data_IF_513250397743
#
_entry.id   IF_513250397743
#
_cell.length_a   1.000
_cell.length_b   1.000
_cell.length_c   1.000
_cell.angle_alpha   90.00
_cell.angle_beta   90.00
_cell.angle_gamma   90.00
#
_symmetry.space_group_name_H-M   'P 1'
#
loop_
_entity.id
_entity.type
_entity.pdbx_description
1 polymer ?
#
# COMPACT_ATOMS: atom_id res chain seq x y z
N UNK A 1 0.91 4.24 26.25
CA UNK A 1 2.68 3.84 25.54
C UNK A 1 2.84 3.59 24.23
N UNK A 2 3.97 4.32 23.95
CA UNK A 2 4.04 4.22 22.70
C UNK A 2 3.99 3.17 21.86
N UNK A 3 3.59 3.39 20.44
CA UNK A 3 3.16 2.33 19.71
C UNK A 3 4.24 2.38 18.25
N UNK A 4 4.29 1.39 17.55
CA UNK A 4 5.02 0.65 16.45
C UNK A 4 4.25 1.48 15.17
N UNK A 5 4.26 2.76 14.23
CA UNK A 5 3.29 3.22 13.08
C UNK A 5 2.91 2.43 12.08
N UNK A 6 2.32 2.40 11.27
CA UNK A 6 1.64 1.92 9.48
C UNK A 6 1.27 3.35 9.31
N UNK A 7 2.06 3.61 7.98
CA UNK A 7 1.56 4.67 7.48
C UNK A 7 1.26 3.99 6.10
N UNK A 8 -0.30 4.68 5.82
CA UNK A 8 -1.52 3.73 5.15
C UNK A 8 -1.56 4.46 3.97
N UNK A 9 -1.09 4.09 2.83
CA UNK A 9 -1.29 4.39 1.21
C UNK A 9 -2.70 4.43 0.65
N UNK A 10 -3.11 5.63 0.09
CA UNK A 10 -4.53 5.06 -0.70
C UNK A 10 -4.69 4.79 -1.67
N UNK A 11 -5.55 4.56 -2.51
CA UNK A 11 -5.98 4.41 -3.83
C UNK A 11 -6.04 5.14 -4.83
N UNK A 12 -6.43 5.31 -5.49
CA UNK A 12 -7.16 6.42 -6.30
C UNK A 12 -8.16 7.28 -6.25
N UNK A 13 -9.02 6.72 -5.15
CA UNK A 13 -10.28 6.95 -4.39
C UNK A 13 -10.02 8.14 -3.08
N UNK A 14 -8.67 8.50 -2.87
CA UNK A 14 -8.23 9.83 -1.83
C UNK A 14 -7.81 8.88 -0.37
N UNK A 15 -8.31 9.72 0.52
CA UNK A 15 -8.31 9.00 1.85
C UNK A 15 -9.88 9.39 2.37
N UNK A 16 -10.36 7.68 1.61
CA UNK A 16 -12.05 7.44 1.78
C UNK A 16 -12.46 6.35 2.74
N UNK A 17 -13.71 6.03 3.04
CA UNK A 17 -13.95 5.35 3.85
C UNK A 17 -13.57 4.02 4.28
N UNK A 18 -12.98 3.49 2.97
CA UNK A 18 -11.95 1.82 3.30
C UNK A 18 -10.73 2.34 3.70
N UNK A 19 -10.16 3.45 3.64
CA UNK A 19 -8.74 3.67 3.91
C UNK A 19 -8.81 3.90 5.25
N UNK A 20 -9.87 5.00 5.73
CA UNK A 20 -10.18 5.08 6.96
C UNK A 20 -10.31 4.00 7.99
N UNK A 21 -10.95 3.06 7.25
CA UNK A 21 -11.38 1.67 8.04
C UNK A 21 -10.17 0.57 8.34
N UNK A 22 -9.33 0.61 7.40
CA UNK A 22 -8.13 0.15 7.39
C UNK A 22 -7.30 0.87 8.20
N UNK A 23 -7.07 2.36 8.93
CA UNK A 23 -6.00 2.58 9.70
C UNK A 23 -7.24 1.76 11.21
N UNK A 24 -8.80 2.33 11.33
CA UNK A 24 -9.03 1.47 12.50
C UNK A 24 -8.74 0.17 12.91
N UNK A 25 -8.37 -0.57 11.72
CA UNK A 25 -8.33 -1.77 12.24
C UNK A 25 -7.18 -2.00 12.44
N UNK A 26 -5.84 -1.19 11.78
CA UNK A 26 -4.87 -1.42 12.41
C UNK A 26 -3.96 -1.02 13.93
N UNK A 27 -5.47 0.38 13.90
CA UNK A 27 -5.16 0.93 15.43
C UNK A 27 -5.67 -0.23 16.29
N UNK A 28 -6.81 -0.80 16.36
CA UNK A 28 -7.29 -1.89 16.92
C UNK A 28 -6.31 -3.44 17.08
N UNK A 29 -5.06 -3.21 16.53
CA UNK A 29 -4.39 -3.93 16.54
C UNK A 29 -2.63 -3.45 17.71
N UNK A 30 -3.07 -2.44 17.45
CA UNK A 30 -1.87 -1.98 18.53
C UNK A 30 -1.06 -1.17 18.05
N UNK A 31 -0.95 -0.64 16.27
CA UNK A 31 -0.68 0.43 15.65
C UNK A 31 -1.08 1.72 15.96
N UNK A 32 -0.05 2.60 15.21
CA UNK A 32 -0.18 3.75 15.10
C UNK A 32 -0.64 4.01 14.07
N UNK A 33 -1.95 4.05 13.31
CA UNK A 33 -2.02 4.29 11.98
C UNK A 33 -2.24 5.76 10.88
N UNK A 34 -1.45 5.80 10.83
CA UNK A 34 -1.21 7.51 9.85
C UNK A 34 -1.88 7.62 8.37
N UNK A 35 -2.33 8.26 7.63
CA UNK A 35 -2.67 7.79 5.94
C UNK A 35 -2.72 9.68 5.93
N UNK A 36 -1.30 9.47 5.10
CA UNK A 36 -1.39 10.87 4.18
C UNK A 36 -2.46 11.10 3.04
N UNK A 37 -3.02 12.47 2.97
CA UNK A 37 -3.33 12.82 1.70
C UNK A 37 -2.36 12.75 0.50
N UNK A 38 -2.57 11.70 -0.61
CA UNK A 38 -1.14 11.69 -1.71
C UNK A 38 -2.03 12.86 -2.36
N UNK A 39 -3.12 13.26 -2.75
CA UNK A 39 -3.49 14.33 -3.75
C UNK A 39 -3.59 15.19 -3.55
N UNK A 40 -3.12 16.04 -2.05
CA UNK A 40 -3.04 17.22 -1.67
C UNK A 40 -2.39 18.26 -2.25
N UNK A 41 -1.43 17.79 -3.75
CA UNK A 41 -0.81 18.87 -4.57
C UNK A 41 -2.02 19.33 -5.66
N UNK A 42 -2.91 18.35 -6.06
CA UNK A 42 -3.42 18.53 -7.28
C UNK A 42 -5.17 18.61 -6.31
N UNK A 43 -5.60 18.05 -5.59
CA UNK A 43 -7.10 18.32 -4.95
C UNK A 43 -7.07 17.55 -3.69
N UNK A 44 -6.70 18.33 -2.36
CA UNK A 44 -6.64 18.79 -1.52
C UNK A 44 -8.29 17.47 -0.72
N UNK A 45 -7.61 16.54 0.18
CA UNK A 45 -9.13 15.63 1.08
C UNK A 45 -9.89 15.46 -0.02
N UNK A 46 -9.33 14.77 -1.47
CA UNK A 46 -10.18 13.77 -1.79
C UNK A 46 -11.30 12.89 -1.44
N UNK A 47 -11.88 12.22 -1.04
CA UNK A 47 -12.87 10.96 -0.54
C UNK A 47 -13.96 10.83 -1.62
N UNK A 48 -13.80 9.78 -2.56
CA UNK A 48 -14.34 9.55 -3.53
C UNK A 48 -15.09 8.03 -3.24
N UNK A 49 -16.14 7.88 -3.61
CA UNK A 49 -16.75 6.48 -3.48
C UNK A 49 -15.80 5.42 -4.80
N UNK A 50 -15.97 4.46 -4.38
CA UNK A 50 -15.31 3.01 -5.23
C UNK A 50 -16.48 2.30 -6.33
N UNK A 51 -17.78 2.89 -5.91
CA UNK A 51 -18.70 2.26 -7.45
C UNK A 51 -19.40 3.19 -7.89
N UNK A 52 -18.66 4.50 -8.28
CA UNK A 52 -19.48 5.79 -8.85
C UNK A 52 -18.52 5.87 -10.11
N UNK A 53 -19.20 5.76 -11.43
CA UNK A 53 -18.21 5.96 -12.54
C UNK A 53 -18.04 7.23 -12.40
N UNK A 54 -18.54 8.11 -11.91
CA UNK A 54 -17.90 9.53 -11.99
C UNK A 54 -17.17 9.40 -10.92
N UNK A 55 -16.76 9.53 -9.75
CA UNK A 55 -15.98 9.13 -8.86
C UNK A 55 -14.28 8.10 -9.49
N UNK A 56 -15.20 7.00 -10.30
CA UNK A 56 -13.87 6.61 -11.24
C UNK A 56 -13.02 7.45 -11.81
N UNK A 57 -13.88 7.92 -12.71
CA UNK A 57 -13.07 8.90 -13.97
C UNK A 57 -12.30 10.14 -13.18
N UNK A 58 -12.92 10.47 -11.94
CA UNK A 58 -12.14 11.76 -11.01
C UNK A 58 -11.16 11.27 -10.99
N UNK A 59 -10.78 10.07 -9.76
CA UNK A 59 -10.06 9.42 -9.32
C UNK A 59 -8.48 9.40 -10.65
N UNK A 60 -9.24 8.55 -11.55
CA UNK A 60 -8.30 8.25 -12.78
C UNK A 60 -7.51 9.26 -13.21
N UNK A 61 -8.02 10.68 -12.94
CA UNK A 61 -7.26 12.05 -13.29
C UNK A 61 -6.59 12.50 -12.65
N UNK A 62 -6.46 12.10 -11.49
CA UNK A 62 -5.78 12.05 -10.47
C UNK A 62 -4.48 11.57 -10.44
N UNK A 63 -4.73 9.95 -10.63
CA UNK A 63 -3.56 8.88 -10.79
C UNK A 63 -3.08 9.14 -11.82
N UNK A 64 -3.28 9.87 -13.40
CA UNK A 64 -2.95 9.94 -14.13
C UNK A 64 -1.90 11.29 -13.98
N UNK A 65 -2.60 12.26 -13.33
CA UNK A 65 -1.62 13.60 -13.31
C UNK A 65 -0.40 13.72 -11.91
N UNK A 66 -0.80 12.50 -11.32
CA UNK A 66 0.26 12.13 -9.98
C UNK A 66 1.92 12.02 -10.13
N UNK A 67 2.24 13.27 -9.49
CA UNK A 67 3.94 12.87 -9.78
C UNK A 67 4.52 12.20 -8.26
N UNK A 68 4.73 10.64 -9.37
CA UNK A 68 5.19 9.07 -8.38
C UNK A 68 6.64 10.02 -7.58
N UNK A 69 7.50 10.88 -7.61
CA UNK A 69 8.74 11.33 -7.38
C UNK A 69 8.55 12.04 -6.18
N UNK A 70 7.48 12.98 -6.75
CA UNK A 70 7.14 14.13 -5.30
C UNK A 70 6.52 13.42 -4.40
N UNK A 71 5.59 12.36 -4.78
CA UNK A 71 4.87 11.74 -3.81
C UNK A 71 6.17 10.75 -2.62
N UNK A 72 6.72 10.38 -3.65
CA UNK A 72 7.85 9.47 -2.77
C UNK A 72 8.25 10.61 -0.89
N UNK A 73 8.75 11.53 -1.82
CA UNK A 73 9.51 12.68 -1.22
C UNK A 73 8.09 13.18 0.23
N UNK A 74 6.64 13.14 -0.18
CA UNK A 74 5.65 13.59 0.70
C UNK A 74 5.75 12.12 1.48
N UNK A 75 5.95 11.04 1.12
CA UNK A 75 5.80 10.14 2.24
C UNK A 75 6.83 9.49 3.10
N UNK A 76 8.04 10.09 2.55
CA UNK A 76 9.30 10.28 3.20
C UNK A 76 9.12 11.56 4.77
N UNK A 77 8.41 12.61 3.93
CA UNK A 77 8.78 13.25 5.42
C UNK A 77 7.03 12.75 6.16
N UNK A 78 6.16 12.01 5.55
CA UNK A 78 5.50 11.81 6.82
C UNK A 78 6.41 10.67 7.44
N UNK A 79 6.68 9.80 7.06
CA UNK A 79 7.96 8.59 8.07
C UNK A 79 8.57 9.52 8.68
N UNK A 80 9.33 10.27 8.48
CA UNK A 80 10.16 10.96 9.27
C UNK A 80 9.54 11.85 10.45
N UNK A 81 7.99 12.42 10.12
CA UNK A 81 7.56 13.09 10.94
C UNK A 81 7.11 12.38 12.20
N UNK A 82 6.38 11.00 11.50
CA UNK A 82 5.54 10.26 12.31
C UNK A 82 6.30 9.42 13.18
N UNK A 83 7.72 9.21 13.16
CA UNK A 83 8.69 8.35 13.32
C UNK A 83 8.97 9.50 14.84
N UNK A 84 8.93 10.43 14.76
CA UNK A 84 9.50 12.08 15.83
C UNK A 84 8.28 12.20 17.22
N UNK A 85 7.11 11.09 16.62
CA UNK A 85 5.97 11.90 17.50
C UNK A 85 6.11 10.65 19.00
N UNK A 86 5.54 11.70 20.06
CA UNK A 86 5.89 11.16 20.97
C UNK A 86 5.01 9.69 21.64
N UNK A 87 3.99 9.54 20.62
CA UNK A 87 3.00 8.33 20.74
C UNK A 87 4.05 7.44 19.93
N UNK A 88 4.85 7.31 18.70
CA UNK A 88 5.99 6.64 18.11
C UNK A 88 6.41 5.42 18.48
N UNK A 89 7.19 4.23 18.14
CA UNK A 89 8.38 3.89 19.28
C UNK A 89 9.13 4.28 18.29
N UNK A 90 9.09 4.98 16.83
CA UNK A 90 10.12 4.94 15.99
C UNK A 90 10.11 3.98 14.67
N UNK A 91 9.55 3.04 15.12
CA UNK A 91 9.83 1.60 14.49
C UNK A 91 7.79 1.87 13.05
N UNK A 92 8.44 1.84 12.02
CA UNK A 92 7.53 2.20 10.95
C UNK A 92 7.42 1.24 9.72
N UNK A 93 6.40 1.52 9.59
CA UNK A 93 5.87 0.13 8.47
C UNK A 93 5.41 1.52 7.37
N UNK A 94 5.31 0.84 6.19
CA UNK A 94 4.58 1.62 5.01
C UNK A 94 3.54 0.43 4.41
N UNK A 95 2.30 0.84 4.37
CA UNK A 95 1.27 -0.50 3.92
C UNK A 95 0.52 0.51 2.81
N UNK A 96 0.11 0.00 1.65
CA UNK A 96 -0.48 0.37 0.44
C UNK A 96 -1.57 -0.14 -0.20
N UNK A 97 -2.64 0.02 -1.29
CA UNK A 97 -3.43 -0.29 -1.68
C UNK A 97 -2.86 0.40 -3.14
N UNK A 98 -3.66 -0.33 -4.42
CA UNK A 98 -3.36 -0.07 -5.50
C UNK A 98 -2.35 1.19 -5.93
N UNK A 99 -2.57 2.14 -6.55
CA UNK A 99 -1.32 3.34 -6.37
C UNK A 99 -0.79 3.82 -4.87
N UNK A 100 -1.63 3.52 -3.96
CA UNK A 100 -0.85 3.34 -2.55
C UNK A 100 0.06 1.93 -2.51
N UNK A 101 0.04 1.13 -3.23
CA UNK A 101 0.89 0.00 -3.71
C UNK A 101 2.06 0.24 -4.35
N UNK A 102 1.87 0.60 -5.53
CA UNK A 102 3.31 1.50 -6.00
C UNK A 102 4.15 2.27 -5.23
N UNK A 103 3.70 3.36 -4.94
CA UNK A 103 4.11 4.28 -3.74
C UNK A 103 4.97 3.48 -2.41
N UNK A 104 4.04 2.10 -1.79
CA UNK A 104 5.15 1.56 -0.81
C UNK A 104 6.32 1.12 -1.77
N UNK A 105 6.39 0.24 -2.93
CA UNK A 105 7.33 -0.08 -3.09
C UNK A 105 8.31 0.71 -3.83
N UNK A 106 7.79 2.26 -4.18
CA UNK A 106 8.20 3.22 -4.53
C UNK A 106 9.50 3.46 -3.18
N UNK A 107 8.46 3.86 -1.77
CA UNK A 107 9.39 4.17 -0.45
C UNK A 107 10.66 3.49 -0.45
N UNK A 108 9.90 2.12 -0.38
CA UNK A 108 10.71 0.81 0.21
C UNK A 108 12.19 0.92 -0.50
N UNK A 109 12.19 1.34 -1.54
CA UNK A 109 13.42 1.18 -2.97
C UNK A 109 14.22 1.99 -2.56
N UNK A 110 13.85 3.46 -1.64
CA UNK A 110 13.99 4.88 -2.09
C UNK A 110 14.33 5.38 -1.03
N UNK A 111 13.58 4.76 0.68
CA UNK A 111 13.83 5.39 1.38
C UNK A 111 13.81 4.19 2.87
N UNK A 112 14.16 4.84 3.98
CA UNK A 112 14.40 3.97 4.82
C UNK A 112 12.83 3.48 5.91
N UNK A 113 12.62 2.40 5.75
CA UNK A 113 11.08 1.56 6.30
C UNK A 113 11.59 0.89 6.91
N UNK A 114 10.97 0.27 8.53
CA UNK A 114 11.47 -0.93 8.88
C UNK A 114 10.83 -2.15 8.15
N UNK A 115 9.38 -2.16 7.61
CA UNK A 115 8.82 -2.82 6.90
C UNK A 115 7.78 -2.19 5.84
N UNK A 116 7.19 -3.44 4.50
CA UNK A 116 6.79 -2.73 3.36
C UNK A 116 5.73 -3.41 3.43
N UNK A 117 4.49 -3.16 2.74
CA UNK A 117 3.37 -4.65 2.68
C UNK A 117 2.35 -3.22 1.45
N UNK A 118 2.21 -3.94 0.01
CA UNK A 118 1.73 -4.07 -0.95
C UNK A 118 0.82 -4.62 -1.22
N UNK A 119 -0.34 -3.99 -1.71
CA UNK A 119 -1.95 -4.79 -1.96
C UNK A 119 -1.64 -4.44 -3.76
N UNK A 120 -1.93 -5.19 -4.71
CA UNK A 120 -2.19 -4.82 -5.73
C UNK A 120 -1.45 -3.78 -6.66
N UNK A 121 -0.40 -3.33 -6.67
CA UNK A 121 0.64 -2.64 -7.32
C UNK A 121 0.74 -2.42 -8.46
N UNK A 122 -0.11 -1.54 -9.59
CA UNK A 122 -0.25 -1.47 -10.90
C UNK A 122 1.19 -0.87 -11.21
N UNK A 123 1.70 -0.86 -12.33
CA UNK A 123 2.99 -0.35 -12.73
C UNK A 123 4.17 -0.29 -11.77
N UNK A 124 3.97 -1.72 -11.00
CA UNK A 124 5.40 -1.76 -9.99
C UNK A 124 6.08 -2.03 -11.03
N UNK A 125 5.92 -3.51 -12.01
CA UNK A 125 6.59 -4.09 -13.22
C UNK A 125 7.54 -2.53 -13.96
N UNK A 126 7.25 -1.50 -13.79
CA UNK A 126 8.11 -0.34 -14.78
C UNK A 126 9.04 0.23 -14.07
N UNK A 127 9.55 -0.24 -12.34
CA UNK A 127 10.67 0.33 -11.50
C UNK A 127 11.07 -0.89 -10.77
N UNK A 128 10.92 -2.16 -11.94
CA UNK A 128 11.89 -3.36 -10.87
C UNK A 128 13.22 -2.48 -11.47
N UNK A 129 13.86 -2.26 -11.94
CA UNK A 129 14.82 -1.76 -12.46
C UNK A 129 15.56 -0.97 -10.77
N UNK A 130 15.02 -0.30 -10.03
CA UNK A 130 15.41 0.46 -8.34
C UNK A 130 15.22 -0.59 -7.86
N UNK A 131 14.96 -2.19 -7.90
CA UNK A 131 14.92 -3.20 -7.04
C UNK A 131 16.36 -3.24 -6.10
N UNK A 132 17.31 -3.39 -6.60
CA UNK A 132 18.91 -3.12 -5.50
C UNK A 132 18.79 -1.87 -4.91
N UNK A 133 17.63 -1.31 -4.96
CA UNK A 133 17.52 0.05 -3.86
C UNK A 133 16.70 -0.81 -2.42
N UNK A 134 15.99 -2.11 -2.47
CA UNK A 134 15.29 -2.47 -1.61
C UNK A 134 16.57 -2.97 -0.35
N UNK A 135 15.71 -2.34 0.94
CA UNK A 135 16.14 -2.87 1.91
C UNK A 135 15.33 -3.26 3.11
N UNK A 136 13.99 -2.89 3.00
CA UNK A 136 13.24 -2.96 3.81
C UNK A 136 12.76 -4.30 3.39
N UNK A 137 12.16 -5.11 4.52
CA UNK A 137 11.42 -6.42 4.26
C UNK A 137 10.28 -6.18 3.07
N UNK A 138 9.95 -6.46 2.54
CA UNK A 138 8.49 -6.34 1.68
C UNK A 138 7.50 -7.17 1.40
N UNK A 139 6.49 -7.32 1.77
CA UNK A 139 5.70 -8.38 1.92
C UNK A 139 4.84 -7.61 0.42
N UNK A 140 4.78 -8.66 -0.26
CA UNK A 140 3.42 -7.95 -1.28
C UNK A 140 1.65 -9.10 -1.91
N UNK A 141 0.79 -8.83 -1.99
CA UNK A 141 0.06 -9.25 -2.37
C UNK A 141 -0.34 -8.90 -3.63
N UNK A 142 -1.07 -9.53 -4.45
CA UNK A 142 -1.27 -9.91 -6.08
C UNK A 142 -2.44 -10.92 -6.60
N UNK A 143 -3.55 -10.17 -6.72
CA UNK A 143 -4.86 -11.00 -7.22
C UNK A 143 -4.48 -11.44 -8.76
N UNK A 144 -4.73 -12.68 -8.87
CA UNK A 144 -4.38 -13.10 -9.85
C UNK A 144 -4.92 -12.63 -11.14
N UNK A 145 -6.15 -12.43 -10.79
CA UNK A 145 -6.96 -12.45 -11.98
C UNK A 145 -7.00 -10.23 -12.31
N UNK A 146 -6.12 -9.66 -11.56
CA UNK A 146 -5.94 -8.60 -11.75
C UNK A 146 -6.06 -7.45 -12.99
N UNK A 147 -7.09 -6.65 -13.25
CA UNK A 147 -7.35 -6.27 -14.61
C UNK A 147 -6.80 -5.29 -14.91
N UNK A 148 -6.00 -4.78 -13.98
CA UNK A 148 -4.45 -3.77 -14.16
C UNK A 148 -3.23 -4.11 -14.12
N UNK A 149 -2.84 -5.35 -13.94
CA UNK A 149 -1.68 -5.63 -13.75
C UNK A 149 -1.51 -6.99 -14.19
N UNK A 150 -1.26 -7.36 -16.12
CA UNK A 150 -1.27 -8.08 -16.86
C UNK A 150 -0.40 -9.49 -16.07
N UNK A 151 -0.78 -10.46 -16.55
CA UNK A 151 -0.06 -11.95 -16.14
C UNK A 151 1.40 -11.90 -16.54
N UNK A 152 2.01 -10.78 -17.63
CA UNK A 152 3.54 -11.09 -17.67
C UNK A 152 4.28 -10.55 -16.62
N UNK A 153 3.40 -9.04 -16.04
CA UNK A 153 3.92 -8.10 -15.53
C UNK A 153 3.90 -8.39 -14.05
N UNK A 154 2.69 -9.55 -13.69
CA UNK A 154 3.01 -10.04 -12.15
C UNK A 154 4.22 -11.49 -12.05
N UNK A 155 4.13 -11.88 -13.35
CA UNK A 155 5.29 -13.10 -13.17
C UNK A 155 7.06 -12.18 -13.27
N UNK A 156 7.11 -10.93 -13.78
CA UNK A 156 7.93 -10.14 -13.86
C UNK A 156 8.36 -9.62 -12.10
N UNK A 157 7.28 -9.28 -11.55
CA UNK A 157 6.83 -8.66 -10.26
C UNK A 157 7.56 -10.43 -9.36
N UNK A 158 7.27 -11.53 -9.88
CA UNK A 158 7.16 -12.28 -8.89
C UNK A 158 8.24 -12.85 -9.38
N UNK A 159 9.82 -12.72 -10.18
CA UNK A 159 10.65 -13.36 -10.56
C UNK A 159 11.51 -12.10 -9.71
N UNK A 160 11.40 -10.93 -9.79
CA UNK A 160 11.87 -10.06 -9.18
C UNK A 160 12.14 -10.26 -7.60
N UNK A 161 10.81 -10.27 -7.32
CA UNK A 161 11.37 -9.93 -5.76
C UNK A 161 11.60 -11.31 -4.93
N UNK A 162 11.27 -12.47 -5.70
CA UNK A 162 11.54 -13.86 -5.18
C UNK A 162 12.83 -13.84 -4.57
N UNK A 163 13.62 -12.90 -5.57
CA UNK A 163 15.10 -13.14 -5.41
C UNK A 163 16.06 -12.46 -4.49
N UNK A 164 15.10 -11.60 -3.58
CA UNK A 164 15.57 -10.73 -2.51
C UNK A 164 14.82 -10.92 -1.63
N UNK A 165 16.18 -11.44 -0.65
CA UNK A 165 15.70 -11.41 0.71
C UNK A 165 14.94 -10.66 1.63
N UNK A 166 13.98 -11.76 2.46
CA UNK A 166 13.28 -10.31 3.31
C UNK A 166 12.28 -10.19 2.67
N UNK A 167 11.69 -10.76 0.86
CA UNK A 167 10.43 -10.32 0.32
C UNK A 167 9.46 -11.45 0.61
N UNK A 168 8.49 -11.66 0.44
CA UNK A 168 7.50 -12.65 0.26
C UNK A 168 6.72 -11.83 -0.68
N UNK A 169 5.76 -12.57 -1.55
CA UNK A 169 4.69 -12.30 -2.77
C UNK A 169 3.91 -13.29 -2.50
N UNK A 170 2.51 -12.94 -2.15
CA UNK A 170 1.12 -14.16 -2.61
C UNK A 170 0.52 -13.96 -3.58
N UNK A 171 0.49 -14.51 -4.15
CA UNK A 171 -0.59 -14.93 -5.45
C UNK A 171 -1.99 -15.23 -4.48
N UNK A 172 -3.04 -14.61 -5.17
CA UNK A 172 -4.31 -15.19 -5.36
C UNK A 172 -5.24 -15.70 -6.07
N UNK A 173 -5.17 -16.76 -6.34
CA UNK A 173 -5.98 -17.66 -7.59
C UNK A 173 -7.59 -17.01 -7.44
N UNK A 174 -7.98 -16.93 -8.54
CA UNK A 174 -9.37 -16.45 -8.91
C UNK A 174 -10.05 -14.45 -8.14
N UNK A 175 -9.01 -14.61 -7.84
CA UNK A 175 -9.23 -12.59 -7.65
C UNK A 175 -9.21 -11.95 -8.22
N UNK A 176 -9.41 -10.56 -8.44
CA UNK A 176 -9.13 -9.52 -9.12
C UNK A 176 -8.77 -8.23 -8.02
N UNK A 177 -8.54 -7.20 -9.01
CA UNK A 177 -8.04 -5.96 -8.31
C UNK A 177 -8.87 -5.31 -7.19
N UNK A 178 -8.48 -5.33 -6.06
CA UNK A 178 -9.16 -4.55 -5.04
C UNK A 178 -10.16 -5.83 -4.26
N UNK A 179 -9.77 -7.00 -4.30
CA UNK A 179 -10.33 -8.49 -3.99
C UNK A 179 -10.72 -7.97 -2.21
N UNK A 180 -9.52 -6.90 -1.54
CA UNK A 180 -9.49 -7.24 -0.18
C UNK A 180 -10.44 -5.77 0.48
N UNK A 181 -10.88 -4.71 -0.34
CA UNK A 181 -12.15 -4.01 0.03
C UNK A 181 -13.43 -3.79 0.32
N UNK A 182 -13.69 -3.66 1.53
CA UNK A 182 -14.37 -4.26 1.96
C UNK A 182 -16.42 -3.42 1.30
N UNK A 183 -16.00 -2.27 0.39
CA UNK A 183 -16.77 -1.43 -0.51
C UNK A 183 -16.93 -1.87 -1.64
N UNK A 184 -15.79 -2.60 -2.50
CA UNK A 184 -15.54 -2.62 -3.67
C UNK A 184 -16.47 -4.05 -4.19
N UNK A 185 -16.58 -4.08 -5.57
CA UNK A 185 -17.32 -4.93 -6.81
C UNK A 185 -16.65 -6.22 -6.38
N UNK A 186 -15.45 -6.47 -6.32
CA UNK A 186 -14.77 -7.83 -5.81
C UNK A 186 -14.02 -8.29 -4.72
N UNK A 187 -14.47 -7.44 -3.94
CA UNK A 187 -14.72 -7.46 -2.42
C UNK A 187 -14.88 -9.68 -2.07
N UNK A 188 -13.77 -10.20 -1.74
CA UNK A 188 -13.52 -11.30 -1.29
C UNK A 188 -13.13 -11.96 -0.11
N UNK A 189 -14.22 -11.95 1.04
CA UNK A 189 -14.26 -12.30 2.62
C UNK A 189 -13.20 -12.92 3.00
N UNK A 190 -13.29 -14.39 1.93
CA UNK A 190 -12.47 -15.35 2.97
C UNK A 190 -10.80 -14.98 2.31
N UNK A 191 -10.68 -14.67 0.78
CA UNK A 191 -9.07 -14.09 0.35
C UNK A 191 -8.85 -12.56 0.83
N UNK A 192 -9.56 -11.64 1.39
CA UNK A 192 -9.61 -10.54 2.62
C UNK A 192 -8.76 -10.87 3.75
N UNK A 193 -9.49 -11.63 4.25
CA UNK A 193 -9.15 -11.85 5.92
C UNK A 193 -7.56 -12.97 5.73
N UNK A 194 -7.27 -13.92 4.54
CA UNK A 194 -6.35 -14.62 4.48
C UNK A 194 -5.11 -13.46 3.71
N UNK A 195 -5.59 -12.00 3.60
CA UNK A 195 -4.56 -11.29 3.28
C UNK A 195 -4.29 -10.84 4.38
N UNK A 196 -4.68 -10.12 4.74
CA UNK A 196 -5.11 -9.01 6.18
C UNK A 196 -4.38 -9.82 7.58
N UNK A 197 -4.85 -11.27 7.14
CA UNK A 197 -3.89 -12.19 8.73
C UNK A 197 -2.08 -12.20 8.56
N UNK A 198 -2.07 -12.19 6.71
CA UNK A 198 -0.89 -12.27 6.63
C UNK A 198 -0.34 -11.23 6.96
N UNK A 199 -0.67 -10.14 6.40
CA UNK A 199 -0.37 -8.72 6.70
C UNK A 199 -0.26 -8.20 8.27
N UNK A 200 -1.22 -8.44 9.00
CA UNK A 200 -1.22 -8.49 10.43
C UNK A 200 0.24 -8.99 11.09
N UNK A 201 0.39 -10.55 10.77
CA UNK A 201 1.53 -11.20 11.35
C UNK A 201 2.88 -10.93 10.86
N UNK A 202 2.93 -10.44 9.64
CA UNK A 202 4.00 -9.85 9.13
C UNK A 202 4.03 -8.76 9.81
N UNK A 203 3.87 -7.80 10.00
CA UNK A 203 3.82 -6.63 10.69
C UNK A 203 3.79 -6.32 12.14
N UNK A 204 3.29 -7.39 12.61
CA UNK A 204 3.58 -8.17 14.22
C UNK A 204 5.52 -8.24 14.51
N UNK A 205 5.25 -9.60 13.33
CA UNK A 205 6.91 -9.47 13.56
C UNK A 205 8.30 -8.57 13.09
N UNK A 206 7.10 -7.87 12.59
CA UNK A 206 8.72 -6.37 12.33
C UNK A 206 9.04 -5.50 12.63
N UNK A 207 7.76 -5.09 13.72
CA UNK A 207 7.61 -3.79 14.43
C UNK A 207 7.24 -3.97 15.70
N UNK A 208 7.10 -5.20 16.33
CA UNK A 208 6.59 -5.10 17.83
C UNK A 208 7.64 -6.19 18.25
#
# INVERSE_FOLDING_TARGET
LPAPAVVVLQELFGVNADIREKCDELAEQGFLAVAPDLFWREEPRVDLGVRSDTDWEHGLRLYQAYDRDAGVRDIKDTVDTVAKMPECTGKIAVLGYCLGALMTFLTAVRCRVDAAVAFHGGDTEKYLHEINGLRAPLLMHLAEEDEFISKPAQAEIKAALTEKPGTTVYSYPGQYHAFSRHNGAHYNAKAAALANGRTSEFLKQRLL
#
